data_IF_126117738787
#
_entry.id   IF_126117738787
#
_cell.length_a   1.000
_cell.length_b   1.000
_cell.length_c   1.000
_cell.angle_alpha   90.00
_cell.angle_beta   90.00
_cell.angle_gamma   90.00
#
_symmetry.space_group_name_H-M   'P 1'
#
loop_
_entity.id
_entity.type
_entity.pdbx_description
1 polymer ?
#
# COMPACT_ATOMS: atom_id res chain seq x y z
N UNK A 1 -88.06 41.67 39.99
CA UNK A 1 -89.13 41.96 39.21
C UNK A 1 -89.25 40.25 38.11
N UNK A 2 -90.33 39.64 38.20
CA UNK A 2 -91.03 39.20 36.88
C UNK A 2 -90.21 37.73 36.23
N UNK A 3 -90.50 36.83 36.13
CA UNK A 3 -90.68 35.83 35.13
C UNK A 3 -89.87 34.66 34.88
N UNK A 4 -89.64 33.26 34.62
CA UNK A 4 -91.06 32.38 35.01
C UNK A 4 -89.91 31.11 33.76
N UNK A 5 -90.35 30.43 34.43
CA UNK A 5 -90.49 28.81 33.36
C UNK A 5 -89.08 28.42 31.88
N UNK A 6 -89.15 27.30 31.90
CA UNK A 6 -89.96 25.76 31.57
C UNK A 6 -88.59 24.84 30.75
N UNK A 7 -88.49 23.46 31.09
CA UNK A 7 -87.94 22.77 29.97
C UNK A 7 -87.52 22.73 28.82
N UNK A 8 -86.35 21.97 28.74
CA UNK A 8 -86.42 21.63 27.48
C UNK A 8 -85.07 20.09 27.87
N UNK A 9 -85.53 18.73 27.48
CA UNK A 9 -84.80 18.25 27.61
C UNK A 9 -83.88 17.94 25.98
N UNK A 10 -82.79 17.89 25.74
CA UNK A 10 -82.61 16.85 24.71
C UNK A 10 -81.68 15.72 25.03
N UNK A 11 -81.28 14.66 25.32
CA UNK A 11 -80.87 13.23 25.23
C UNK A 11 -80.16 13.03 23.37
N UNK A 12 -78.79 13.32 23.85
CA UNK A 12 -78.17 12.52 23.07
C UNK A 12 -77.42 11.97 23.45
N UNK A 13 -77.23 10.64 23.33
CA UNK A 13 -76.60 9.50 23.36
C UNK A 13 -75.31 9.08 22.24
N UNK A 14 -74.07 9.39 22.52
CA UNK A 14 -72.99 8.71 22.13
C UNK A 14 -72.28 8.09 23.59
N UNK A 15 -71.62 6.61 22.73
CA UNK A 15 -71.49 5.58 23.57
C UNK A 15 -69.37 5.83 23.68
N UNK A 16 -69.26 6.07 24.74
CA UNK A 16 -67.71 5.80 25.15
C UNK A 16 -67.35 4.92 26.35
N UNK A 17 -67.07 3.47 25.56
CA UNK A 17 -66.19 2.49 26.39
C UNK A 17 -65.14 2.54 26.02
N UNK A 18 -64.61 1.98 27.02
CA UNK A 18 -62.87 1.52 26.72
C UNK A 18 -61.57 2.61 27.08
N UNK A 19 -61.46 2.54 28.72
CA UNK A 19 -60.47 3.29 29.50
C UNK A 19 -59.17 2.22 28.91
N UNK A 20 -58.17 3.07 28.32
CA UNK A 20 -56.58 3.00 29.36
C UNK A 20 -55.51 3.77 28.95
N UNK A 21 -55.24 4.58 29.86
CA UNK A 21 -54.49 5.19 30.05
C UNK A 21 -53.02 4.97 30.26
N UNK A 22 -52.21 5.47 29.16
CA UNK A 22 -50.95 6.11 30.01
C UNK A 22 -49.67 6.41 28.91
N UNK A 23 -49.62 8.26 28.96
CA UNK A 23 -48.58 8.86 28.52
C UNK A 23 -47.60 8.33 27.64
N UNK A 24 -47.27 8.95 26.85
CA UNK A 24 -46.50 9.35 26.21
C UNK A 24 -45.05 9.27 27.39
N UNK A 25 -43.77 9.48 26.84
CA UNK A 25 -42.54 10.43 26.65
C UNK A 25 -40.84 9.32 26.43
N UNK A 26 -40.71 8.74 25.33
CA UNK A 26 -39.17 9.06 25.64
C UNK A 26 -39.09 8.33 24.13
N UNK A 27 -38.51 9.21 23.45
CA UNK A 27 -37.08 9.74 22.84
C UNK A 27 -36.26 8.95 22.69
N UNK A 28 -35.40 9.01 21.79
CA UNK A 28 -34.00 8.56 20.88
C UNK A 28 -33.87 6.84 20.42
N UNK A 29 -33.37 6.61 19.01
CA UNK A 29 -32.35 5.62 18.31
C UNK A 29 -33.78 5.04 17.46
N UNK A 30 -33.02 5.07 16.15
CA UNK A 30 -33.36 4.28 14.91
C UNK A 30 -32.23 5.61 13.85
N UNK A 31 -31.46 6.20 13.81
CA UNK A 31 -30.56 5.98 13.16
C UNK A 31 -29.66 5.03 12.73
N UNK A 32 -30.27 4.30 11.81
CA UNK A 32 -29.09 3.38 10.70
C UNK A 32 -29.45 2.52 9.96
N UNK A 33 -29.65 2.89 8.82
CA UNK A 33 -28.78 1.87 7.48
C UNK A 33 -27.86 2.85 7.06
N UNK A 34 -26.78 2.94 7.18
CA UNK A 34 -25.48 3.66 6.97
C UNK A 34 -25.23 2.37 5.82
N UNK A 35 -24.98 2.95 4.53
CA UNK A 35 -23.87 2.53 3.88
C UNK A 35 -22.16 1.84 4.84
N UNK A 36 -22.57 0.35 5.15
CA UNK A 36 -20.79 -0.13 5.50
C UNK A 36 -20.03 0.20 3.86
N UNK A 37 -19.26 1.46 4.05
CA UNK A 37 -18.48 1.73 3.27
C UNK A 37 -17.27 0.91 3.86
N UNK A 38 -16.58 -0.06 3.85
CA UNK A 38 -15.62 0.07 4.88
C UNK A 38 -13.88 1.05 4.52
N UNK A 39 -14.11 1.83 5.33
CA UNK A 39 -13.28 3.11 5.54
C UNK A 39 -11.96 1.75 5.42
N UNK A 40 -10.84 2.02 4.53
CA UNK A 40 -9.52 1.24 4.32
C UNK A 40 -8.65 2.01 5.37
N UNK A 41 -8.63 1.14 6.58
CA UNK A 41 -7.65 1.21 7.51
C UNK A 41 -5.74 1.63 7.26
N UNK A 42 -5.37 2.78 6.82
CA UNK A 42 -4.45 3.16 6.26
C UNK A 42 -3.24 3.24 6.98
N UNK A 43 -3.13 2.78 8.09
CA UNK A 43 -2.71 2.90 8.98
C UNK A 43 -2.11 1.47 9.44
N UNK A 44 -3.04 0.28 9.57
CA UNK A 44 -2.64 -1.17 9.35
C UNK A 44 -2.33 -1.17 7.80
N UNK A 45 -2.65 -1.23 6.66
CA UNK A 45 -1.87 -1.20 5.77
C UNK A 45 -0.44 -0.81 5.63
N UNK A 46 -0.37 0.24 6.20
CA UNK A 46 1.34 0.75 5.87
C UNK A 46 2.20 0.23 7.01
N UNK A 47 1.73 -0.45 8.09
CA UNK A 47 2.28 -1.42 8.92
C UNK A 47 2.70 -2.52 7.98
N UNK A 48 1.68 -3.13 7.32
CA UNK A 48 1.25 -4.57 6.93
C UNK A 48 2.54 -4.62 5.73
N UNK A 49 2.16 -3.34 4.82
CA UNK A 49 3.03 -3.16 3.95
C UNK A 49 4.27 -2.95 4.36
N UNK A 50 4.87 -2.42 5.03
CA UNK A 50 6.25 -2.17 5.56
C UNK A 50 6.69 -3.57 6.09
N UNK A 51 5.86 -4.52 6.89
CA UNK A 51 6.34 -5.54 7.47
C UNK A 51 6.93 -6.43 6.07
N UNK A 52 6.21 -6.58 4.78
CA UNK A 52 6.50 -6.99 3.88
C UNK A 52 7.19 -6.96 3.12
N UNK A 53 7.90 -5.45 2.56
CA UNK A 53 8.98 -4.19 2.00
C UNK A 53 10.21 -4.85 3.10
N UNK A 54 10.12 -4.81 4.43
CA UNK A 54 10.92 -5.43 4.81
C UNK A 54 12.02 -6.70 4.75
N UNK A 55 10.95 -7.71 4.86
CA UNK A 55 10.85 -9.05 4.90
C UNK A 55 11.51 -9.49 3.29
N UNK A 56 10.93 -8.81 2.47
CA UNK A 56 11.48 -8.61 0.89
C UNK A 56 12.82 -8.18 0.93
N UNK A 57 13.13 -7.16 1.50
CA UNK A 57 14.59 -6.02 1.12
C UNK A 57 15.79 -6.70 1.65
N UNK A 58 15.10 -7.85 3.10
CA UNK A 58 16.07 -8.45 3.76
C UNK A 58 16.62 -9.71 2.94
N UNK A 59 15.59 -10.41 2.59
CA UNK A 59 15.41 -11.85 1.88
C UNK A 59 16.91 -11.58 1.17
N UNK A 60 16.31 -10.64 -0.05
CA UNK A 60 16.94 -10.30 -1.54
C UNK A 60 18.47 -9.90 -0.94
N UNK A 61 18.50 -8.42 0.20
CA UNK A 61 19.86 -8.59 0.22
C UNK A 61 20.98 -10.10 1.56
N UNK A 62 20.07 -10.23 2.10
CA UNK A 62 21.16 -11.36 2.71
C UNK A 62 21.41 -12.44 1.21
N UNK A 63 20.47 -12.68 0.28
CA UNK A 63 20.87 -13.44 -0.65
C UNK A 63 21.91 -13.18 -1.63
N UNK A 64 21.84 -11.80 -2.01
CA UNK A 64 22.90 -10.94 -2.38
C UNK A 64 24.16 -11.04 -1.81
N UNK A 65 24.46 -10.78 -0.74
CA UNK A 65 25.38 -10.68 0.17
C UNK A 65 25.92 -11.95 0.24
N UNK A 66 25.35 -13.36 0.48
CA UNK A 66 25.80 -14.54 0.76
C UNK A 66 26.37 -15.15 -0.68
N UNK A 67 25.72 -14.89 -1.90
CA UNK A 67 26.49 -14.99 -3.68
C UNK A 67 27.57 -13.71 -3.59
N UNK A 68 27.80 -13.02 -3.13
CA UNK A 68 28.92 -11.52 -2.89
C UNK A 68 30.09 -12.27 -2.09
N UNK A 69 29.75 -13.11 -1.17
CA UNK A 69 30.73 -14.00 -0.17
C UNK A 69 31.39 -15.06 -0.56
N UNK A 70 30.58 -15.87 -1.95
CA UNK A 70 31.25 -16.69 -2.38
C UNK A 70 32.06 -16.58 -3.53
N UNK A 71 31.73 -15.75 -4.36
CA UNK A 71 32.35 -15.15 -5.66
C UNK A 71 32.27 -13.58 -6.29
N UNK A 72 32.48 -13.04 -5.13
CA UNK A 72 32.29 -11.21 -5.38
C UNK A 72 31.19 -10.96 -6.54
N UNK A 73 31.15 -9.85 -6.73
CA UNK A 73 30.09 -8.69 -7.61
C UNK A 73 29.99 -9.74 -8.73
N UNK A 74 30.77 -10.78 -9.28
CA UNK A 74 30.29 -11.52 -10.88
C UNK A 74 29.14 -12.85 -10.25
N UNK A 75 29.48 -13.44 -9.34
CA UNK A 75 28.69 -14.22 -8.48
C UNK A 75 27.42 -13.56 -8.07
N UNK A 76 27.32 -12.15 -6.92
CA UNK A 76 26.00 -11.86 -7.15
C UNK A 76 25.48 -10.81 -8.14
N UNK A 77 25.83 -10.64 -9.01
CA UNK A 77 25.15 -9.96 -10.25
C UNK A 77 24.53 -11.46 -11.04
N UNK A 78 25.11 -12.56 -11.37
CA UNK A 78 24.33 -13.63 -11.78
C UNK A 78 23.34 -14.24 -10.90
N UNK A 79 23.62 -14.47 -9.37
CA UNK A 79 23.06 -14.77 -8.85
C UNK A 79 21.32 -14.32 -8.76
N UNK A 80 21.40 -12.89 -8.63
CA UNK A 80 20.37 -11.90 -9.14
C UNK A 80 19.45 -11.67 -10.12
N UNK A 81 20.35 -11.99 -11.44
CA UNK A 81 19.93 -12.03 -12.64
C UNK A 81 19.04 -13.58 -12.52
N UNK A 82 18.92 -14.40 -12.09
CA UNK A 82 18.23 -15.41 -12.09
C UNK A 82 16.92 -15.70 -10.98
N UNK A 83 17.72 -15.32 -9.68
CA UNK A 83 16.98 -15.28 -8.44
C UNK A 83 15.73 -14.82 -7.99
N UNK A 84 16.24 -13.14 -8.28
CA UNK A 84 15.63 -12.36 -8.01
C UNK A 84 14.31 -11.79 -7.96
N UNK A 85 13.49 -12.62 -9.08
CA UNK A 85 12.19 -12.31 -9.22
C UNK A 85 11.52 -13.84 -8.26
N UNK A 86 11.72 -15.14 -8.82
CA UNK A 86 11.42 -16.40 -7.97
C UNK A 86 11.23 -16.00 -6.95
N UNK A 87 12.31 -15.04 -5.80
CA UNK A 87 12.62 -15.08 -4.90
C UNK A 87 11.17 -14.22 -4.36
N UNK A 88 10.94 -13.22 -4.68
CA UNK A 88 10.23 -12.36 -4.78
C UNK A 88 8.51 -12.69 -5.13
N UNK A 89 8.34 -13.53 -5.95
CA UNK A 89 7.39 -14.33 -6.21
C UNK A 89 7.20 -15.43 -5.37
N UNK A 90 7.78 -15.77 -4.37
CA UNK A 90 7.34 -16.97 -3.53
C UNK A 90 6.62 -16.35 -2.28
N UNK A 91 8.00 -15.12 -2.18
CA UNK A 91 7.11 -14.29 -0.72
C UNK A 91 5.96 -13.44 -0.89
N UNK A 92 5.43 -13.23 -2.67
CA UNK A 92 4.33 -12.95 -3.25
C UNK A 92 2.92 -13.69 -3.14
N UNK A 93 3.56 -15.06 -3.60
CA UNK A 93 2.62 -15.98 -3.37
C UNK A 93 1.85 -16.45 -1.90
N UNK A 94 2.93 -16.68 -1.06
CA UNK A 94 2.88 -16.83 0.33
C UNK A 94 2.31 -15.90 1.14
N UNK A 95 2.22 -14.76 0.58
CA UNK A 95 1.52 -13.97 1.65
C UNK A 95 0.41 -12.98 0.96
N UNK A 96 -0.20 -13.78 -0.25
CA UNK A 96 -1.15 -13.61 -0.89
C UNK A 96 -0.90 -11.81 -1.39
N UNK A 97 0.07 -11.10 -1.99
CA UNK A 97 0.24 -9.63 -2.86
C UNK A 97 0.90 -9.84 -3.78
N UNK A 98 0.59 -9.09 -4.13
CA UNK A 98 2.25 -8.99 -5.16
C UNK A 98 2.82 -7.89 -5.40
N UNK A 99 4.29 -8.41 -5.41
CA UNK A 99 5.48 -7.38 -4.82
C UNK A 99 6.20 -7.35 -6.17
N UNK A 100 6.32 -5.86 -6.12
CA UNK A 100 6.99 -5.39 -7.27
C UNK A 100 8.21 -4.07 -6.94
N UNK A 101 9.42 -3.84 -7.52
CA UNK A 101 10.23 -2.82 -7.68
C UNK A 101 10.13 -2.10 -8.77
N UNK A 102 10.06 -0.76 -8.34
CA UNK A 102 9.60 0.32 -9.74
C UNK A 102 11.15 1.53 -9.43
N UNK A 103 11.28 1.67 -11.09
CA UNK A 103 12.47 2.56 -10.67
C UNK A 103 12.57 3.30 -12.27
N UNK A 104 12.56 4.64 -12.51
CA UNK A 104 13.49 5.26 -13.33
C UNK A 104 14.89 4.86 -14.21
N UNK A 105 15.63 4.23 -13.45
CA UNK A 105 16.93 3.86 -13.51
C UNK A 105 16.66 2.94 -13.17
N UNK A 106 15.83 1.84 -13.61
CA UNK A 106 15.82 0.20 -13.49
C UNK A 106 16.68 -0.66 -14.28
N UNK A 107 17.58 -1.53 -13.93
CA UNK A 107 18.39 -3.02 -14.15
C UNK A 107 17.43 -4.12 -14.76
N UNK A 108 16.53 -4.37 -14.28
CA UNK A 108 15.75 -4.93 -14.97
C UNK A 108 14.67 -4.18 -15.51
N UNK A 109 14.17 -4.50 -17.18
CA UNK A 109 13.47 -3.68 -17.35
C UNK A 109 11.66 -3.97 -17.28
N UNK A 110 11.32 -5.29 -16.33
CA UNK A 110 10.28 -5.22 -15.94
C UNK A 110 9.74 -4.41 -14.38
N UNK A 111 10.88 -3.66 -13.88
CA UNK A 111 11.08 -2.85 -12.91
C UNK A 111 10.82 -1.16 -13.59
N UNK A 112 10.43 -1.18 -14.40
CA UNK A 112 10.14 0.21 -15.09
C UNK A 112 8.83 0.91 -14.46
N UNK A 113 8.81 2.56 -14.23
CA UNK A 113 7.79 3.11 -13.86
C UNK A 113 6.76 3.00 -14.90
N UNK A 114 5.31 2.56 -14.11
CA UNK A 114 4.30 2.67 -15.09
C UNK A 114 3.56 3.56 -14.62
N UNK A 115 2.32 3.82 -15.80
CA UNK A 115 1.42 5.07 -15.63
C UNK A 115 0.95 5.55 -14.42
N UNK A 116 0.37 4.93 -14.01
CA UNK A 116 -0.40 4.74 -12.73
C UNK A 116 0.90 4.89 -10.94
N UNK A 117 1.72 4.47 -11.21
CA UNK A 117 3.19 4.93 -10.31
C UNK A 117 4.08 6.52 -10.75
N UNK A 118 3.98 7.28 -11.38
CA UNK A 118 3.98 8.04 -12.49
C UNK A 118 4.44 9.11 -10.67
N UNK A 119 3.37 9.11 -10.22
CA UNK A 119 2.66 10.54 -9.66
C UNK A 119 3.34 9.98 -8.09
N UNK A 120 3.27 8.90 -8.02
CA UNK A 120 4.27 8.28 -6.23
C UNK A 120 5.76 8.86 -6.83
N UNK A 121 6.18 7.72 -7.70
CA UNK A 121 7.75 8.20 -8.17
C UNK A 121 7.89 9.47 -7.81
N UNK A 122 7.42 10.62 -8.38
CA UNK A 122 7.94 11.71 -8.26
C UNK A 122 7.80 12.77 -7.21
N UNK A 123 6.52 12.03 -6.23
CA UNK A 123 6.48 12.65 -4.78
C UNK A 123 8.04 12.58 -3.83
N UNK A 124 8.21 10.93 -4.50
CA UNK A 124 9.38 10.48 -3.57
C UNK A 124 10.84 11.18 -3.98
N UNK A 125 10.92 11.56 -5.21
CA UNK A 125 12.20 11.85 -5.74
C UNK A 125 11.98 14.06 -5.42
N UNK A 126 10.70 14.32 -4.77
CA UNK A 126 10.79 15.66 -4.50
C UNK A 126 10.90 15.43 -2.99
N UNK A 127 11.06 14.63 -2.31
CA UNK A 127 10.95 14.42 -0.73
C UNK A 127 11.33 13.39 -0.41
N UNK A 128 12.75 13.37 0.39
CA UNK A 128 13.43 12.57 0.78
C UNK A 128 12.89 11.90 2.44
N UNK A 129 12.43 12.55 2.77
CA UNK A 129 11.86 12.10 4.10
C UNK A 129 10.72 11.60 3.90
N UNK A 130 10.08 11.43 2.68
CA UNK A 130 8.31 10.90 2.57
C UNK A 130 8.52 9.06 2.57
N UNK A 131 7.95 8.56 3.95
CA UNK A 131 7.72 7.65 3.60
C UNK A 131 6.54 6.55 3.13
N UNK A 132 6.49 5.52 3.79
CA UNK A 132 5.52 4.68 3.26
C UNK A 132 4.03 5.29 2.99
N UNK A 133 3.67 5.51 1.25
CA UNK A 133 2.55 5.89 0.74
C UNK A 133 1.08 4.42 0.37
N UNK A 134 0.44 5.11 1.21
CA UNK A 134 -0.81 4.27 0.30
C UNK A 134 -1.69 4.91 -0.83
N UNK A 135 -2.30 3.72 -1.78
CA UNK A 135 -3.39 4.59 -2.96
C UNK A 135 -3.98 3.48 -3.19
N UNK A 136 -5.40 3.85 -3.03
CA UNK A 136 -6.61 3.16 -4.06
C UNK A 136 -6.50 3.22 -5.64
N UNK A 137 -7.70 2.38 -6.02
CA UNK A 137 -7.59 2.81 -7.36
C UNK A 137 -8.95 0.99 -7.98
N UNK A 138 -10.59 2.01 -7.68
CA UNK A 138 -11.28 1.24 -7.91
C UNK A 138 -11.02 0.63 -6.31
N UNK A 139 -11.24 -0.89 -6.06
CA UNK A 139 -10.90 -1.60 -5.54
C UNK A 139 -9.44 -1.87 -4.83
N UNK A 140 -8.53 -1.71 -5.79
CA UNK A 140 -7.33 -2.63 -5.49
C UNK A 140 -6.57 -1.15 -4.08
N UNK A 141 -6.23 -2.17 -3.45
CA UNK A 141 -4.93 -1.30 -2.52
C UNK A 141 -3.25 -1.46 -2.63
N UNK A 142 -3.23 -0.11 -2.90
CA UNK A 142 -1.23 -0.13 -3.15
C UNK A 142 -0.54 0.46 -1.83
N UNK A 143 0.25 -0.38 -1.26
CA UNK A 143 1.32 0.40 -0.41
C UNK A 143 3.00 0.87 -1.77
N UNK A 144 3.06 1.77 -0.87
CA UNK A 144 4.58 2.20 -1.74
C UNK A 144 5.56 2.64 -0.55
N UNK A 145 7.02 2.02 -0.97
CA UNK A 145 7.98 2.37 0.16
C UNK A 145 9.48 2.70 -0.68
N UNK A 146 9.31 3.97 -0.08
CA UNK A 146 10.83 4.28 -1.35
C UNK A 146 12.24 3.26 -1.13
N UNK A 147 13.14 3.45 -1.78
CA UNK A 147 14.36 2.61 -1.91
C UNK A 147 15.15 3.44 -1.44
N UNK A 148 15.71 3.72 -1.20
CA UNK A 148 16.95 4.79 -0.55
C UNK A 148 18.45 4.03 -0.58
N UNK A 149 19.64 4.35 -1.27
CA UNK A 149 20.80 3.59 -1.93
C UNK A 149 21.83 3.61 0.04
N UNK A 150 22.22 2.49 0.52
CA UNK A 150 23.57 2.64 1.60
C UNK A 150 24.60 2.68 0.51
N UNK A 151 26.15 2.82 1.19
CA UNK A 151 27.52 2.85 1.15
C UNK A 151 27.49 1.61 0.09
N UNK A 152 27.63 0.41 0.40
CA UNK A 152 27.68 -1.10 -0.18
C UNK A 152 26.95 -1.02 -1.38
N UNK A 153 25.63 -0.08 -1.65
CA UNK A 153 25.07 -0.78 -3.19
C UNK A 153 25.78 -0.17 -4.09
N UNK A 154 26.64 1.20 -3.68
CA UNK A 154 27.55 2.17 -5.22
C UNK A 154 28.43 1.09 -5.76
N UNK A 155 28.95 -0.52 -4.87
CA UNK A 155 29.68 -1.13 -5.54
C UNK A 155 28.92 -1.83 -7.28
N UNK A 156 27.93 -1.79 -7.11
CA UNK A 156 27.26 -2.20 -8.66
C UNK A 156 26.45 -1.08 -8.89
N UNK A 157 26.02 0.08 -8.13
CA UNK A 157 24.85 1.39 -8.65
C UNK A 157 25.74 2.95 -8.65
N UNK A 158 27.03 2.77 -8.39
CA UNK A 158 27.49 3.69 -8.47
C UNK A 158 28.00 4.37 -9.76
N UNK A 159 29.31 4.98 -9.88
CA UNK A 159 29.90 5.16 -10.77
C UNK A 159 30.42 4.12 -11.83
N UNK A 160 30.85 4.11 -13.07
CA UNK A 160 31.55 2.65 -13.57
C UNK A 160 32.98 3.07 -13.52
N UNK A 161 33.49 4.27 -13.36
CA UNK A 161 34.66 4.77 -12.96
C UNK A 161 35.11 4.44 -11.42
N UNK A 162 34.57 4.91 -10.46
CA UNK A 162 34.92 4.97 -9.07
C UNK A 162 34.59 4.09 -8.35
N UNK A 163 33.73 3.37 -8.77
CA UNK A 163 32.62 2.34 -7.84
C UNK A 163 32.87 0.92 -8.34
N UNK A 164 32.22 0.84 -9.43
CA UNK A 164 31.80 -0.77 -10.41
C UNK A 164 33.01 -1.27 -10.70
N UNK A 165 33.83 -0.51 -11.76
CA UNK A 165 35.25 -0.94 -12.43
C UNK A 165 34.46 -1.55 -14.06
N UNK A 166 35.48 -1.52 -14.89
CA UNK A 166 34.87 -1.97 -16.26
C UNK A 166 34.76 -3.32 -16.22
N UNK A 167 35.70 -4.32 -15.75
CA UNK A 167 35.32 -5.77 -15.25
C UNK A 167 33.70 -5.77 -14.91
N UNK A 168 33.27 -5.64 -14.11
CA UNK A 168 32.36 -5.50 -13.74
C UNK A 168 30.63 -5.00 -14.27
N UNK A 169 31.50 -3.97 -14.80
CA UNK A 169 30.35 -2.88 -15.81
C UNK A 169 30.36 -3.62 -16.63
N UNK A 170 31.21 -4.37 -17.32
CA UNK A 170 31.01 -5.56 -19.34
C UNK A 170 30.23 -6.61 -18.03
N UNK A 171 30.07 -7.29 -17.27
CA UNK A 171 29.53 -8.55 -16.75
C UNK A 171 27.87 -7.76 -16.66
N UNK A 172 27.87 -6.83 -15.86
CA UNK A 172 26.45 -6.30 -15.86
C UNK A 172 25.42 -5.83 -17.24
N UNK A 173 26.33 -5.66 -18.10
CA UNK A 173 25.88 -5.16 -19.09
C UNK A 173 25.68 -6.13 -20.59
N UNK A 174 26.67 -7.53 -20.05
CA UNK A 174 26.29 -9.02 -20.47
C UNK A 174 24.65 -8.83 -20.19
N UNK A 175 24.61 -8.95 -18.59
CA UNK A 175 23.31 -10.17 -18.19
C UNK A 175 21.71 -9.19 -18.04
N UNK A 176 22.25 -7.83 -18.37
CA UNK A 176 21.60 -6.85 -18.70
C UNK A 176 21.77 -5.78 -19.30
N UNK A 177 21.51 -6.12 -20.69
CA UNK A 177 21.98 -5.41 -22.14
C UNK A 177 21.22 -3.91 -21.59
N UNK A 178 19.91 -3.72 -21.17
CA UNK A 178 19.36 -2.27 -20.91
C UNK A 178 19.54 -1.98 -19.49
N UNK A 179 20.45 -2.43 -18.89
CA UNK A 179 21.09 -1.23 -17.60
C UNK A 179 20.90 0.13 -17.75
N UNK A 180 20.25 0.50 -16.39
CA UNK A 180 20.19 2.19 -16.39
C UNK A 180 20.60 2.37 -15.25
N UNK A 181 20.76 1.14 -14.11
CA UNK A 181 21.13 1.17 -12.76
C UNK A 181 22.64 1.41 -12.54
N UNK A 182 22.73 2.87 -12.73
CA UNK A 182 24.50 2.96 -12.85
C UNK A 182 24.40 4.56 -11.87
N UNK A 183 25.71 4.80 -11.28
CA UNK A 183 25.57 6.86 -11.51
C UNK A 183 25.08 7.17 -10.21
N UNK A 184 24.67 5.96 -9.33
CA UNK A 184 24.04 6.66 -7.82
C UNK A 184 25.32 6.72 -6.92
N UNK A 185 24.82 7.97 -5.73
CA UNK A 185 25.40 7.61 -4.87
C UNK A 185 24.57 7.16 -3.49
N UNK A 186 25.55 7.36 -2.51
CA UNK A 186 24.65 6.92 -1.23
C UNK A 186 23.32 7.82 -0.23
N UNK A 187 22.60 7.27 -0.72
CA UNK A 187 21.66 8.26 -0.39
C UNK A 187 20.51 8.91 -1.16
N UNK A 188 21.03 8.31 -2.45
CA UNK A 188 19.84 8.73 -3.65
C UNK A 188 18.76 7.61 -3.57
N UNK A 189 17.41 7.95 -4.31
CA UNK A 189 16.06 7.15 -4.62
C UNK A 189 16.78 6.36 -5.66
N UNK A 190 16.40 4.81 -5.30
CA UNK A 190 17.11 3.65 -6.30
C UNK A 190 15.89 3.26 -7.42
N UNK A 191 14.52 3.53 -6.35
CA UNK A 191 13.43 3.27 -6.51
C UNK A 191 12.63 2.91 -5.79
N UNK A 192 10.91 2.22 -5.66
CA UNK A 192 10.17 2.17 -4.93
C UNK A 192 10.05 0.53 -4.53
N UNK A 193 9.52 0.04 -3.38
CA UNK A 193 8.83 -1.10 -3.09
C UNK A 193 7.16 -0.48 -4.13
N UNK A 194 6.50 -1.49 -4.40
CA UNK A 194 4.91 -1.29 -4.71
C UNK A 194 4.47 -2.99 -4.46
N UNK A 195 3.58 -2.70 -3.57
CA UNK A 195 2.94 -3.81 -2.60
C UNK A 195 1.30 -3.84 -3.02
N UNK A 196 0.55 -4.85 -4.19
CA UNK A 196 -0.58 -4.72 -4.41
C UNK A 196 -1.21 -5.86 -3.37
N UNK A 197 -2.49 -5.38 -2.37
CA UNK A 197 -3.18 -5.95 -1.81
C UNK A 197 -3.59 -7.15 -2.73
N UNK A 198 -4.40 -8.43 -2.62
CA UNK A 198 -5.31 -8.85 -3.25
C UNK A 198 -6.28 -9.21 -2.87
N UNK A 199 -7.57 -9.43 -3.21
CA UNK A 199 -9.54 -9.14 -2.60
C UNK A 199 -9.01 -10.42 -1.94
N UNK A 200 -8.95 -10.96 -0.60
CA UNK A 200 -9.40 -11.67 0.57
C UNK A 200 -8.12 -11.85 0.76
N UNK A 201 -6.99 -11.62 0.77
CA UNK A 201 -5.56 -11.80 1.59
C UNK A 201 -6.19 -11.06 2.94
N UNK A 202 -5.95 -11.95 4.31
CA UNK A 202 -5.93 -11.37 5.82
C UNK A 202 -5.32 -10.28 5.58
N UNK A 203 -6.28 -9.13 5.73
CA UNK A 203 -5.84 -7.75 6.44
C UNK A 203 -5.26 -8.09 7.89
#
# INVERSE_FOLDING_TARGET
>A
MKYISILSALVLLFSCNGQNQNQQEQSQTTKETQQQTSSIDTAEIIQQGDSIAMVTGKTLMGQLQSAMGRGGIEEAVKYCNVNAYPLTDSISNKLNVSITRVAEKNRNPENRVKKHDVSVFERYKNNKDLGSLVKTHGDDIYFYKPINLKGFCVSCHGSVENNIGKENYALIKKLYPNDKAINFSPGDLRGMWKIKFEKGGEL
#
